data_IF_586577476486
#
_entry.id   IF_586577476486
#
_cell.length_a   1.000
_cell.length_b   1.000
_cell.length_c   1.000
_cell.angle_alpha   90.00
_cell.angle_beta   90.00
_cell.angle_gamma   90.00
#
_symmetry.space_group_name_H-M   'P 1'
#
loop_
_entity.id
_entity.type
_entity.pdbx_description
1 polymer ?
#
# COMPACT_ATOMS: atom_id res chain seq x y z
N UNK A 1 -4.55 -29.92 -10.77
CA UNK A 1 -4.60 -28.28 -11.03
C UNK A 1 -3.51 -27.78 -10.07
N UNK A 2 -2.56 -28.53 -9.69
CA UNK A 2 -1.45 -28.28 -8.36
C UNK A 2 -0.04 -27.99 -9.14
N UNK A 3 0.02 -27.86 -10.29
CA UNK A 3 1.91 -28.21 -11.02
C UNK A 3 2.20 -27.10 -11.12
N UNK A 4 1.69 -25.39 -11.07
CA UNK A 4 3.04 -24.53 -11.44
C UNK A 4 3.67 -23.76 -9.68
N UNK A 5 3.73 -24.71 -8.74
CA UNK A 5 4.84 -23.91 -8.00
C UNK A 5 4.90 -24.94 -6.48
N UNK A 6 5.10 -26.54 -7.21
CA UNK A 6 5.73 -27.15 -6.55
C UNK A 6 7.13 -27.05 -6.35
N UNK A 7 7.28 -25.95 -5.56
CA UNK A 7 8.63 -25.69 -4.39
C UNK A 7 9.47 -27.37 -4.28
N UNK A 8 10.55 -27.56 -4.64
CA UNK A 8 11.05 -28.84 -4.23
C UNK A 8 11.21 -28.45 -3.26
N UNK A 9 10.48 -29.72 -2.09
CA UNK A 9 10.27 -29.62 -0.37
C UNK A 9 12.29 -29.27 -0.09
N UNK A 10 12.60 -30.11 -0.61
CA UNK A 10 13.88 -29.96 -0.57
C UNK A 10 14.81 -28.83 -0.45
N UNK A 11 14.69 -27.76 -1.42
CA UNK A 11 14.55 -26.55 -1.57
C UNK A 11 14.04 -25.68 -0.45
N UNK A 12 12.85 -26.13 -0.35
CA UNK A 12 12.15 -25.07 1.06
C UNK A 12 12.90 -25.22 2.05
N UNK A 13 12.90 -26.79 2.31
CA UNK A 13 13.87 -27.65 3.53
C UNK A 13 15.24 -26.65 3.32
N UNK A 14 15.87 -26.31 2.58
CA UNK A 14 17.50 -26.18 2.62
C UNK A 14 17.15 -24.25 3.11
N UNK A 15 16.17 -23.86 2.28
CA UNK A 15 16.19 -22.04 2.64
C UNK A 15 16.02 -21.74 4.04
N UNK A 16 14.76 -22.72 4.75
CA UNK A 16 13.95 -22.85 6.03
C UNK A 16 15.33 -22.93 6.73
N UNK A 17 16.33 -23.96 7.12
CA UNK A 17 17.97 -24.16 7.44
C UNK A 17 18.48 -23.01 7.59
N UNK A 18 19.07 -22.88 6.22
CA UNK A 18 19.63 -21.39 5.83
C UNK A 18 19.50 -20.33 6.71
N UNK A 19 17.54 -19.95 6.68
CA UNK A 19 17.38 -19.14 7.42
C UNK A 19 17.59 -19.49 8.88
N UNK A 20 17.12 -20.20 9.53
CA UNK A 20 17.66 -20.63 10.82
C UNK A 20 18.96 -20.53 11.24
N UNK A 21 20.00 -21.04 10.71
CA UNK A 21 21.31 -21.14 10.76
C UNK A 21 22.01 -19.61 10.80
N UNK A 22 21.30 -18.24 9.90
CA UNK A 22 22.12 -17.25 9.62
C UNK A 22 22.06 -16.58 10.75
N UNK A 23 21.14 -16.24 11.71
CA UNK A 23 21.93 -15.53 12.90
C UNK A 23 22.68 -16.68 14.22
N UNK A 24 23.10 -17.64 13.72
CA UNK A 24 23.80 -17.92 14.65
C UNK A 24 25.58 -17.77 14.12
N UNK A 25 25.34 -18.01 12.09
CA UNK A 25 26.38 -17.70 11.85
C UNK A 25 27.08 -16.08 11.67
N UNK A 26 26.20 -14.79 11.68
CA UNK A 26 26.66 -13.50 11.87
C UNK A 26 25.68 -13.16 12.72
N UNK A 27 25.85 -13.36 14.22
CA UNK A 27 24.80 -12.94 15.14
C UNK A 27 24.86 -11.44 15.26
N UNK A 28 26.02 -10.45 15.34
CA UNK A 28 25.69 -9.14 15.71
C UNK A 28 24.99 -8.56 14.50
N UNK A 29 25.53 -9.07 13.21
CA UNK A 29 24.56 -8.26 12.17
C UNK A 29 23.51 -8.43 11.98
N UNK A 30 22.64 -9.57 12.36
CA UNK A 30 21.35 -9.87 12.77
C UNK A 30 20.16 -9.83 14.10
N UNK A 31 21.23 -9.26 15.10
CA UNK A 31 21.33 -8.36 16.21
C UNK A 31 20.70 -7.22 16.14
N UNK A 32 21.63 -6.67 15.31
CA UNK A 32 21.32 -5.08 15.02
C UNK A 32 20.73 -5.25 13.79
N UNK A 33 20.51 -5.61 13.13
CA UNK A 33 19.21 -5.48 12.00
C UNK A 33 17.83 -5.91 12.50
N UNK A 34 17.91 -6.51 14.00
CA UNK A 34 16.42 -6.83 14.40
C UNK A 34 16.07 -5.61 15.48
N UNK A 35 17.53 -5.16 15.99
CA UNK A 35 17.00 -3.66 16.81
C UNK A 35 16.66 -2.27 16.14
N UNK A 36 17.43 -2.25 15.27
CA UNK A 36 17.05 -0.87 14.04
C UNK A 36 15.46 -1.60 13.09
N UNK A 37 15.40 -2.47 12.71
CA UNK A 37 13.76 -3.08 12.90
C UNK A 37 12.95 -2.93 13.95
N UNK A 38 13.25 -3.40 15.06
CA UNK A 38 11.93 -3.02 16.44
C UNK A 38 11.90 -1.42 16.72
N UNK A 39 12.98 -0.61 16.48
CA UNK A 39 12.63 0.80 16.85
C UNK A 39 12.35 1.28 15.34
N UNK A 40 12.08 1.16 14.07
CA UNK A 40 11.07 1.10 12.75
C UNK A 40 9.48 1.10 13.21
N UNK A 41 9.28 -0.62 14.15
CA UNK A 41 7.92 -1.08 14.13
C UNK A 41 7.86 0.00 15.04
N UNK A 42 8.36 0.00 16.52
CA UNK A 42 7.71 1.19 17.36
C UNK A 42 7.81 2.54 17.54
N UNK A 43 8.39 2.84 16.22
CA UNK A 43 8.36 4.09 16.31
C UNK A 43 7.92 4.89 14.98
N UNK A 44 8.51 5.50 13.98
CA UNK A 44 7.71 5.38 12.54
C UNK A 44 6.68 4.93 11.97
N UNK A 45 6.90 3.76 11.59
CA UNK A 45 5.59 2.89 11.49
C UNK A 45 4.44 2.82 12.52
N UNK A 46 4.71 2.59 13.90
CA UNK A 46 3.25 2.71 14.58
C UNK A 46 2.75 4.13 14.28
N UNK A 47 3.62 5.29 14.67
CA UNK A 47 2.69 6.17 13.86
C UNK A 47 2.45 6.61 12.98
N UNK A 48 2.56 5.98 11.85
CA UNK A 48 2.20 6.45 10.15
C UNK A 48 1.51 5.37 9.66
N UNK A 49 1.59 4.05 10.07
CA UNK A 49 0.97 3.01 9.73
C UNK A 49 0.13 2.13 10.03
N UNK A 50 0.07 2.34 11.82
CA UNK A 50 -0.89 1.88 12.32
C UNK A 50 -2.39 2.95 12.41
N UNK A 51 -2.21 4.33 12.01
CA UNK A 51 -3.68 5.18 11.82
C UNK A 51 -4.09 4.62 10.86
N UNK A 52 -3.55 4.66 9.47
CA UNK A 52 -3.33 4.33 8.35
C UNK A 52 -3.86 2.83 8.29
N UNK A 53 -3.49 1.97 8.55
CA UNK A 53 -4.79 0.64 8.73
C UNK A 53 -6.27 1.11 9.46
N UNK A 54 -6.28 1.69 10.50
CA UNK A 54 -7.29 1.96 11.05
C UNK A 54 -8.43 2.64 9.99
N UNK A 55 -8.04 3.88 9.71
CA UNK A 55 -8.79 4.94 8.33
C UNK A 55 -9.08 4.00 7.27
N UNK A 56 -7.93 3.48 6.63
CA UNK A 56 -8.83 2.46 5.14
C UNK A 56 -9.43 1.71 5.66
N UNK A 57 -10.20 0.65 7.14
CA UNK A 57 -10.78 0.20 6.78
C UNK A 57 -12.09 1.08 7.48
N UNK A 58 -12.16 2.12 7.67
CA UNK A 58 -13.28 3.05 8.24
C UNK A 58 -13.34 3.81 6.72
N UNK A 59 -12.73 4.09 5.88
CA UNK A 59 -12.88 4.31 4.50
C UNK A 59 -14.03 3.29 3.76
N UNK A 60 -12.95 2.24 4.13
CA UNK A 60 -14.26 1.09 2.94
C UNK A 60 -15.42 1.15 3.53
N UNK A 61 -15.60 0.92 4.82
CA UNK A 61 -17.28 0.87 5.77
C UNK A 61 -18.29 2.21 5.84
N UNK A 62 -17.56 2.95 5.21
CA UNK A 62 -18.40 4.47 5.15
C UNK A 62 -18.43 4.66 3.38
N UNK A 63 -19.69 4.97 3.27
CA UNK A 63 -20.25 4.78 1.72
C UNK A 63 -19.76 6.71 1.32
N UNK A 64 -20.16 7.61 2.25
CA UNK A 64 -19.67 8.84 2.01
C UNK A 64 -18.15 8.98 1.54
N UNK A 65 -17.36 8.59 1.59
CA UNK A 65 -16.02 8.44 1.40
C UNK A 65 -15.89 7.86 -0.62
N UNK A 66 -16.88 8.00 -1.02
CA UNK A 66 -16.85 7.92 -2.45
C UNK A 66 -16.69 9.20 -3.01
N UNK A 67 -17.11 10.28 -2.16
CA UNK A 67 -16.67 11.97 -2.93
C UNK A 67 -15.17 11.77 -2.81
N UNK A 68 -14.45 11.44 -1.57
CA UNK A 68 -12.65 11.27 -1.60
C UNK A 68 -11.85 10.44 -2.93
N UNK A 69 -12.98 9.78 -3.08
CA UNK A 69 -12.55 8.74 -4.19
C UNK A 69 -13.22 9.19 -5.48
N UNK A 70 -13.68 10.31 -5.85
CA UNK A 70 -13.99 11.01 -7.05
C UNK A 70 -13.04 10.48 -8.34
N UNK A 71 -11.50 11.50 -8.10
CA UNK A 71 -10.62 11.56 -8.68
C UNK A 71 -10.00 10.18 -9.49
N UNK A 72 -10.12 9.14 -8.40
CA UNK A 72 -9.46 7.68 -8.93
C UNK A 72 -10.80 7.08 -9.14
N UNK A 73 -11.74 7.62 -9.44
CA UNK A 73 -12.78 6.74 -9.74
C UNK A 73 -12.96 7.04 -11.38
N UNK A 74 -12.26 7.51 -12.50
CA UNK A 74 -11.60 7.38 -13.61
C UNK A 74 -10.65 6.34 -14.02
N UNK A 75 -9.84 6.72 -13.31
CA UNK A 75 -8.36 5.67 -13.01
C UNK A 75 -8.93 4.08 -12.90
N UNK A 76 -9.65 3.56 -11.82
CA UNK A 76 -10.29 2.82 -11.60
C UNK A 76 -11.60 1.78 -13.48
N UNK A 77 -12.18 3.18 -13.78
CA UNK A 77 -12.77 2.59 -15.34
C UNK A 77 -11.68 2.70 -16.32
N UNK A 78 -10.45 3.14 -15.97
CA UNK A 78 -9.14 2.74 -17.69
C UNK A 78 -8.86 1.71 -16.79
N UNK A 79 -8.71 0.68 -15.91
CA UNK A 79 -8.78 -0.40 -15.60
C UNK A 79 -9.33 -1.17 -15.60
N UNK A 80 -10.64 -0.91 -15.59
CA UNK A 80 -11.71 -1.91 -16.49
C UNK A 80 -12.44 -1.97 -15.84
N UNK A 81 -12.20 -1.66 -14.49
CA UNK A 81 -13.43 -1.81 -13.17
C UNK A 81 -14.62 -0.76 -12.64
N UNK A 82 -15.87 -1.40 -13.11
CA UNK A 82 -16.69 -0.02 -12.80
C UNK A 82 -17.45 0.20 -11.57
N UNK A 83 -17.28 -0.51 -10.36
CA UNK A 83 -17.63 -0.81 -9.18
C UNK A 83 -17.02 0.42 -8.35
N UNK A 84 -17.91 1.35 -6.73
CA UNK A 84 -17.35 2.22 -6.94
C UNK A 84 -16.83 2.37 -5.57
N UNK A 85 -16.52 1.02 -5.03
CA UNK A 85 -15.32 1.17 -4.13
C UNK A 85 -13.97 0.80 -4.55
N UNK A 86 -13.72 0.45 -5.77
CA UNK A 86 -12.31 -0.19 -6.74
C UNK A 86 -11.62 1.46 -6.59
N UNK A 87 -12.72 3.06 -6.65
CA UNK A 87 -11.63 3.95 -6.75
C UNK A 87 -11.36 4.33 -5.10
N UNK A 88 -11.98 3.82 -4.02
CA UNK A 88 -11.42 3.68 -2.26
C UNK A 88 -10.21 3.14 -2.44
N UNK A 89 -10.26 1.80 -2.62
CA UNK A 89 -9.04 0.85 -2.70
C UNK A 89 -8.03 1.85 -3.40
N UNK A 90 -8.18 2.64 -4.42
CA UNK A 90 -7.03 2.43 -5.66
C UNK A 90 -6.65 4.47 -4.42
N UNK A 91 -7.40 4.68 -4.42
CA UNK A 91 -7.21 6.46 -3.20
C UNK A 91 -6.28 6.15 -1.77
N UNK A 92 -7.08 4.86 -1.23
CA UNK A 92 -5.99 4.25 0.35
C UNK A 92 -4.81 3.49 -0.41
N UNK A 93 -4.55 2.96 -1.40
CA UNK A 93 -3.23 2.35 -2.05
C UNK A 93 -2.23 3.48 -2.56
N UNK A 94 -2.49 4.64 -3.34
CA UNK A 94 -2.03 6.24 -3.83
C UNK A 94 -1.65 6.42 -2.47
N UNK A 95 -1.97 6.71 -1.39
CA UNK A 95 -2.06 7.32 0.08
C UNK A 95 -1.04 6.58 0.76
N UNK A 96 -1.69 5.25 1.07
CA UNK A 96 -1.48 4.41 2.35
C UNK A 96 -0.33 3.57 1.93
N UNK A 97 -0.16 3.42 0.58
CA UNK A 97 1.01 2.12 0.23
C UNK A 97 0.28 0.45 0.20
N UNK A 98 1.11 -0.46 0.13
CA UNK A 98 0.38 -1.35 0.27
C UNK A 98 -0.26 -2.33 1.14
N UNK A 99 -0.05 -2.07 2.24
CA UNK A 99 -0.30 -2.72 3.43
C UNK A 99 -2.17 -1.82 3.37
N UNK A 100 -2.05 -0.91 3.64
CA UNK A 100 -3.66 0.09 3.64
C UNK A 100 -4.67 -0.81 2.39
N UNK A 101 -3.42 -1.25 1.54
CA UNK A 101 -4.23 -1.18 -0.22
C UNK A 101 -4.33 -2.55 -0.15
N UNK A 102 -3.99 -3.21 0.51
CA UNK A 102 -4.16 -5.03 0.71
C UNK A 102 -5.06 -4.82 1.66
N UNK A 103 -4.98 -4.54 2.87
CA UNK A 103 -6.24 -4.38 3.86
C UNK A 103 -7.97 -3.82 3.57
N UNK A 104 -7.95 -2.93 2.72
CA UNK A 104 -8.98 -2.02 2.33
C UNK A 104 -9.33 -3.03 0.84
N UNK A 105 -8.94 -3.67 0.45
CA UNK A 105 -9.30 -4.45 -0.93
C UNK A 105 -9.62 -6.03 0.03
N UNK A 106 -8.98 -6.58 0.91
CA UNK A 106 -9.54 -7.42 1.54
C UNK A 106 -10.76 -7.21 2.03
N UNK A 107 -10.95 -6.34 2.81
CA UNK A 107 -11.58 -5.96 3.32
C UNK A 107 -12.92 -5.45 2.50
N UNK A 108 -13.25 -4.73 1.32
CA UNK A 108 -14.13 -4.87 -0.12
C UNK A 108 -14.66 -6.44 -0.60
N UNK A 109 -13.85 -7.33 -0.84
CA UNK A 109 -14.16 -8.35 -0.49
C UNK A 109 -14.80 -9.39 0.23
N UNK A 110 -14.76 -9.11 1.69
CA UNK A 110 -15.33 -9.72 2.83
C UNK A 110 -16.78 -9.10 3.18
N UNK A 111 -16.69 -7.43 2.83
CA UNK A 111 -17.97 -7.07 2.73
C UNK A 111 -19.07 -7.56 1.70
N UNK A 112 -18.43 -7.74 0.76
CA UNK A 112 -19.48 -8.05 -0.63
C UNK A 112 -19.49 -6.90 -1.71
N UNK A 113 -18.41 -6.24 -1.42
CA UNK A 113 -18.20 -4.55 -2.22
C UNK A 113 -17.74 -4.69 -3.63
N UNK A 114 -16.12 -5.57 -3.26
CA UNK A 114 -15.80 -6.02 -4.70
C UNK A 114 -16.27 -7.59 -4.44
N UNK A 115 -15.83 -8.30 -5.81
CA UNK A 115 -15.62 -9.33 -6.28
C UNK A 115 -13.94 -9.62 -5.68
N UNK A 116 -13.34 -11.44 -5.67
CA UNK A 116 -12.23 -11.13 -5.43
C UNK A 116 -11.50 -11.55 -6.70
N UNK A 117 -11.98 -11.37 -7.87
CA UNK A 117 -11.66 -11.23 -9.32
C UNK A 117 -11.74 -9.81 -9.53
N UNK A 118 -12.19 -8.37 -9.54
CA UNK A 118 -12.13 -7.10 -9.41
C UNK A 118 -10.72 -6.48 -7.90
N UNK A 119 -10.81 -7.22 -7.18
CA UNK A 119 -9.85 -6.50 -6.25
C UNK A 119 -8.27 -7.71 -6.70
N UNK A 120 -8.72 -8.72 -7.25
CA UNK A 120 -7.05 -9.46 -7.95
C UNK A 120 -6.36 -8.60 -9.05
N UNK A 121 -7.54 -7.94 -9.81
CA UNK A 121 -7.36 -6.92 -10.62
C UNK A 121 -6.80 -5.48 -10.75
N UNK A 122 -7.48 -5.25 -9.22
CA UNK A 122 -7.09 -3.55 -8.95
C UNK A 122 -5.75 -3.94 -8.01
N UNK A 123 -5.30 -4.93 -7.33
CA UNK A 123 -4.31 -5.07 -6.75
C UNK A 123 -2.88 -4.40 -7.41
N UNK A 124 -2.80 -5.02 -8.73
CA UNK A 124 -1.93 -4.09 -8.93
C UNK A 124 -1.40 -2.57 -9.19
N UNK A 125 -2.14 -2.13 -9.45
CA UNK A 125 -2.58 -0.66 -9.13
C UNK A 125 -2.31 -0.15 -7.85
N UNK A 126 -2.88 -0.77 -7.14
CA UNK A 126 -2.74 -0.40 -5.47
C UNK A 126 -1.54 -0.58 -5.04
N UNK A 127 -0.54 -1.72 -4.93
CA UNK A 127 0.10 -2.12 -4.24
C UNK A 127 1.83 -1.62 -4.63
N UNK A 128 1.58 0.05 -3.52
CA UNK A 128 3.01 0.53 -4.20
C UNK A 128 3.94 0.99 -2.82
N UNK A 129 4.91 1.29 -2.56
CA UNK A 129 5.57 2.04 -1.78
C UNK A 129 4.63 3.24 -1.42
N UNK A 130 4.36 3.88 0.04
CA UNK A 130 3.53 5.05 0.40
C UNK A 130 4.26 6.31 -0.20
N UNK A 131 4.00 7.23 -0.59
CA UNK A 131 4.33 8.55 -1.18
C UNK A 131 5.58 9.16 -0.12
N UNK A 132 5.17 9.20 1.82
CA UNK A 132 6.55 9.68 2.64
C UNK A 132 7.58 8.86 2.13
N UNK A 133 7.37 7.23 2.13
CA UNK A 133 8.55 6.60 2.34
C UNK A 133 9.76 7.20 0.89
N UNK A 134 8.73 7.13 -0.34
CA UNK A 134 9.51 7.20 -1.46
C UNK A 134 10.24 8.32 -1.48
N UNK A 135 9.68 9.74 -1.11
CA UNK A 135 9.75 11.04 -1.37
C UNK A 135 11.00 11.60 -0.28
N UNK A 136 10.29 10.67 0.93
CA UNK A 136 10.98 11.79 2.04
C UNK A 136 12.47 10.35 2.54
N UNK A 137 12.33 9.38 2.48
CA UNK A 137 13.25 8.52 2.78
C UNK A 137 13.75 7.51 2.06
N UNK A 138 13.73 7.64 0.86
CA UNK A 138 14.40 7.19 -0.48
C UNK A 138 14.63 8.17 -1.24
N UNK A 139 13.76 9.14 -1.48
CA UNK A 139 14.64 10.61 -2.78
C UNK A 139 15.45 11.18 -1.18
N UNK A 140 14.93 11.71 -0.65
CA UNK A 140 15.48 13.24 0.12
C UNK A 140 16.55 12.17 1.31
N UNK A 141 16.19 11.29 2.10
CA UNK A 141 17.35 10.86 3.51
C UNK A 141 18.48 9.99 2.66
N UNK A 142 18.11 8.92 1.63
CA UNK A 142 19.03 8.14 1.09
C UNK A 142 19.69 8.25 -0.33
N UNK A 143 19.10 9.25 -1.23
CA UNK A 143 19.64 9.60 -2.30
C UNK A 143 19.93 11.21 -2.75
N UNK A 144 19.56 11.81 -1.33
CA UNK A 144 20.09 13.05 -1.22
C UNK A 144 18.55 14.53 -1.85
N UNK A 145 18.33 14.07 -2.40
CA UNK A 145 17.16 14.25 -3.42
C UNK A 145 15.54 14.02 -3.17
N UNK A 146 14.82 15.28 -2.89
CA UNK A 146 13.15 14.88 -2.81
C UNK A 146 12.65 14.87 -3.91
N UNK A 147 13.03 15.92 -4.89
CA UNK A 147 12.64 15.65 -6.12
C UNK A 147 13.34 14.59 -7.20
N UNK A 148 13.91 13.94 -6.73
CA UNK A 148 14.64 12.59 -7.47
C UNK A 148 13.35 11.48 -6.63
N UNK A 149 12.66 11.65 -5.38
CA UNK A 149 12.06 11.27 -5.01
C UNK A 149 10.45 11.31 -5.35
N UNK A 150 10.52 11.95 -6.19
CA UNK A 150 9.10 12.51 -6.38
C UNK A 150 8.75 11.99 -7.76
N UNK A 151 9.97 11.85 -8.69
CA UNK A 151 9.92 10.98 -10.27
C UNK A 151 10.13 9.65 -9.53
N UNK A 152 10.60 9.05 -8.70
CA UNK A 152 10.88 7.81 -8.09
C UNK A 152 9.21 7.55 -8.12
N UNK A 153 8.58 8.01 -6.90
CA UNK A 153 7.22 8.03 -6.69
C UNK A 153 6.64 7.98 -7.97
N UNK A 154 6.82 9.22 -8.57
CA UNK A 154 5.32 9.28 -10.24
C UNK A 154 6.15 8.17 -10.91
N UNK A 155 6.85 7.78 -11.40
CA UNK A 155 7.08 6.50 -11.94
C UNK A 155 6.59 4.89 -11.44
N UNK A 156 6.76 4.82 -10.27
CA UNK A 156 6.28 3.67 -9.57
C UNK A 156 4.82 3.19 -9.55
N UNK A 157 4.01 4.75 -9.63
CA UNK A 157 2.59 4.52 -9.61
C UNK A 157 1.93 4.76 -11.11
N UNK A 158 2.44 5.04 -12.05
CA UNK A 158 2.44 5.01 -13.37
C UNK A 158 2.57 3.90 -14.32
N UNK A 159 3.78 2.79 -13.56
CA UNK A 159 4.13 1.61 -14.18
C UNK A 159 3.16 0.76 -13.54
N UNK A 160 2.72 1.04 -11.98
CA UNK A 160 1.77 0.22 -11.59
C UNK A 160 0.10 0.44 -12.40
N UNK A 161 -0.07 1.58 -12.45
CA UNK A 161 -1.38 1.95 -13.13
C UNK A 161 -1.45 1.21 -14.86
N UNK A 162 -0.70 1.62 -15.49
CA UNK A 162 -0.51 1.07 -16.74
C UNK A 162 -0.13 -0.34 -16.61
N UNK A 163 0.40 -1.08 -15.83
CA UNK A 163 0.71 -2.55 -15.68
C UNK A 163 -1.15 -2.92 -15.52
N UNK A 164 -1.47 -2.66 -14.44
CA UNK A 164 -2.65 -2.82 -13.93
C UNK A 164 -3.51 -3.12 -15.40
N UNK A 165 -3.83 -1.99 -16.27
CA UNK A 165 -4.66 -1.26 -16.82
C UNK A 165 -4.30 -2.46 -18.10
N UNK A 166 -3.13 -2.75 -18.68
CA UNK A 166 -2.70 -3.89 -19.54
C UNK A 166 -3.42 -5.38 -19.12
N UNK A 167 -2.99 -5.65 -18.65
CA UNK A 167 -3.09 -7.24 -17.45
C UNK A 167 -4.43 -7.07 -17.92
N UNK A 168 -5.53 -6.38 -17.08
CA UNK A 168 -6.68 -6.65 -17.47
C UNK A 168 -7.44 -6.12 -18.71
N UNK A 169 -6.97 -5.36 -19.81
CA UNK A 169 -7.34 -5.53 -20.56
C UNK A 169 -7.30 -7.21 -21.73
N UNK A 170 -5.95 -7.27 -21.61
CA UNK A 170 -5.62 -9.03 -22.37
C UNK A 170 -6.34 -10.02 -20.93
N UNK A 171 -6.70 -10.04 -20.17
CA UNK A 171 -7.89 -11.12 -19.02
C UNK A 171 -9.06 -10.86 -19.77
N UNK A 172 -9.94 -10.00 -20.42
CA UNK A 172 -10.84 -9.34 -20.43
C UNK A 172 -11.86 -9.39 -18.97
N UNK A 173 -11.27 -8.98 -18.09
CA UNK A 173 -11.86 -8.70 -17.12
C UNK A 173 -13.29 -7.53 -17.39
N UNK A 174 -14.43 -8.07 -16.81
CA UNK A 174 -15.49 -7.23 -17.41
C UNK A 174 -16.25 -7.32 -16.37
N UNK A 175 -16.57 -6.35 -15.24
CA UNK A 175 -16.70 -6.20 -14.09
C UNK A 175 -18.27 -6.45 -14.16
N UNK A 176 -18.57 -6.84 -13.39
CA UNK A 176 -19.62 -7.57 -12.77
C UNK A 176 -20.96 -6.75 -13.09
N UNK A 177 -22.11 -6.72 -13.31
CA UNK A 177 -23.22 -6.34 -13.75
C UNK A 177 -23.42 -5.41 -12.22
N UNK A 178 -23.85 -3.66 -12.05
CA UNK A 178 -23.93 -3.39 -11.03
C UNK A 178 -25.12 -3.80 -10.06
N UNK A 179 -26.19 -5.02 -10.12
CA UNK A 179 -26.81 -5.01 -8.89
C UNK A 179 -26.33 -6.32 -8.75
N UNK A 180 -24.78 -6.74 -8.23
CA UNK A 180 -24.49 -7.79 -7.77
C UNK A 180 -23.62 -7.66 -6.15
N UNK A 181 -23.31 -6.14 -6.18
CA UNK A 181 -22.44 -5.73 -5.19
C UNK A 181 -24.09 -5.24 -3.91
N UNK A 182 -23.76 -6.23 -2.74
CA UNK A 182 -24.83 -5.67 -1.32
C UNK A 182 -24.53 -4.04 -1.13
N UNK A 183 -25.17 -3.75 -0.69
CA UNK A 183 -25.35 -2.37 -0.27
C UNK A 183 -24.38 -2.44 0.53
N UNK A 184 -23.45 -1.91 1.06
CA UNK A 184 -22.72 -2.15 2.49
C UNK A 184 -23.63 -2.15 3.68
N UNK A 185 -23.34 -3.07 4.46
CA UNK A 185 -24.28 -3.55 5.48
C UNK A 185 -24.19 -2.10 6.47
N UNK A 186 -25.52 -2.12 6.08
CA UNK A 186 -26.09 -0.86 7.36
C UNK A 186 -25.67 -0.78 8.92
N UNK A 187 -24.66 -2.25 9.30
CA UNK A 187 -24.20 -2.22 10.72
C UNK A 187 -23.19 -1.29 11.14
N UNK A 188 -23.23 -0.44 11.73
CA UNK A 188 -22.25 0.80 12.34
C UNK A 188 -20.96 0.06 12.39
N UNK A 189 -19.81 1.06 11.90
CA UNK A 189 -18.37 0.45 11.98
C UNK A 189 -18.19 0.22 13.89
N UNK A 190 -17.77 -0.86 14.05
CA UNK A 190 -17.38 -1.68 15.39
C UNK A 190 -16.07 -0.89 15.37
N UNK A 191 -15.99 0.66 15.88
CA UNK A 191 -14.23 0.90 16.38
C UNK A 191 -13.18 -0.08 17.37
N UNK A 192 -13.99 -1.35 18.30
CA UNK A 192 -13.12 -1.90 18.77
C UNK A 192 -12.56 -3.29 17.74
N UNK A 193 -13.06 -3.43 16.91
CA UNK A 193 -12.68 -4.88 16.09
C UNK A 193 -11.96 -4.76 14.89
N UNK A 194 -12.32 -2.83 14.27
CA UNK A 194 -11.70 -2.42 13.55
C UNK A 194 -9.98 -2.14 14.19
N UNK A 195 -9.62 -1.48 15.71
CA UNK A 195 -8.87 -1.64 16.18
C UNK A 195 -7.62 -2.65 16.22
N UNK A 196 -8.56 -3.53 16.95
CA UNK A 196 -8.23 -4.92 17.38
C UNK A 196 -7.47 -5.85 15.51
N UNK A 197 -8.23 -5.70 14.66
CA UNK A 197 -7.41 -6.35 13.42
C UNK A 197 -6.66 -5.32 13.01
N UNK A 198 -6.76 -3.92 12.86
CA UNK A 198 -5.34 -3.15 12.83
C UNK A 198 -4.13 -3.44 13.40
N UNK A 199 -4.39 -3.75 14.63
CA UNK A 199 -2.92 -3.95 15.82
C UNK A 199 -2.67 -5.19 15.36
N UNK A 200 -3.54 -6.13 14.62
CA UNK A 200 -3.05 -7.50 14.40
C UNK A 200 -2.73 -7.65 13.02
N UNK A 201 -3.02 -7.08 12.24
CA UNK A 201 -2.25 -6.48 10.79
C UNK A 201 -0.83 -6.02 11.01
N UNK A 202 -1.32 -4.61 12.06
CA UNK A 202 0.55 -4.62 12.06
C UNK A 202 1.23 -5.26 12.91
N UNK A 203 0.97 -5.99 14.04
CA UNK A 203 1.87 -6.59 14.48
C UNK A 203 2.47 -7.66 13.58
N UNK A 204 1.70 -8.79 12.48
CA UNK A 204 2.18 -9.33 11.11
C UNK A 204 3.13 -8.53 10.52
N UNK A 205 2.61 -6.86 9.71
CA UNK A 205 3.45 -6.51 9.30
C UNK A 205 5.15 -6.25 9.72
N UNK A 206 5.01 -6.37 11.19
CA UNK A 206 6.23 -5.92 12.11
C UNK A 206 6.67 -7.39 11.78
N UNK A 207 6.14 -8.39 12.35
CA UNK A 207 6.98 -9.70 12.14
C UNK A 207 7.83 -10.35 10.74
N UNK A 208 6.96 -9.67 9.45
CA UNK A 208 7.82 -10.00 8.63
C UNK A 208 8.99 -8.54 8.53
N UNK A 209 8.83 -7.67 8.56
CA UNK A 209 9.78 -6.79 8.43
C UNK A 209 11.04 -7.22 9.38
N UNK A 210 10.67 -7.41 10.93
CA UNK A 210 11.62 -7.85 11.49
C UNK A 210 12.64 -9.05 10.92
N UNK A 211 11.81 -10.08 10.40
CA UNK A 211 12.05 -11.67 9.71
C UNK A 211 13.30 -11.24 8.63
N UNK A 212 12.78 -10.57 7.47
CA UNK A 212 12.90 -10.00 6.49
C UNK A 212 14.37 -9.43 6.61
N UNK A 213 14.30 -8.14 7.04
CA UNK A 213 15.62 -7.55 7.26
C UNK A 213 16.56 -8.46 7.60
N UNK A 214 16.05 -9.26 9.36
CA UNK A 214 17.50 -9.68 9.28
C UNK A 214 18.19 -10.60 8.89
N UNK A 215 17.03 -11.29 7.72
CA UNK A 215 17.52 -12.04 6.35
C UNK A 215 18.33 -10.99 4.98
N UNK A 216 18.16 -9.77 5.11
CA UNK A 216 18.72 -9.37 4.36
C UNK A 216 19.75 -8.94 5.04
N UNK A 217 20.50 -8.36 6.27
CA UNK A 217 21.60 -8.05 6.66
C UNK A 217 22.26 -9.14 6.95
N UNK A 218 22.10 -10.67 7.17
CA UNK A 218 22.83 -11.54 7.29
C UNK A 218 23.18 -11.99 5.93
N UNK A 219 22.49 -12.10 4.78
CA UNK A 219 22.68 -12.38 3.64
C UNK A 219 23.88 -11.47 3.22
N UNK A 220 23.76 -10.25 3.42
CA UNK A 220 24.38 -9.36 3.28
C UNK A 220 25.62 -9.08 3.58
N UNK A 221 26.14 -9.85 4.66
CA UNK A 221 27.29 -10.19 4.92
C UNK A 221 27.94 -11.33 4.81
N UNK A 222 27.70 -11.94 4.22
CA UNK A 222 28.14 -13.30 3.91
C UNK A 222 28.85 -13.41 2.10
N UNK A 223 27.53 -12.26 1.71
CA UNK A 223 27.73 -12.84 -0.11
C UNK A 223 28.17 -10.95 -0.31
N UNK A 224 29.06 -11.44 -1.56
CA UNK A 224 29.69 -10.15 -1.90
C UNK A 224 29.13 -8.90 -2.68
N UNK A 225 29.25 -7.41 -1.96
CA UNK A 225 28.66 -6.66 -2.37
C UNK A 225 27.67 -6.69 -3.28
N UNK A 226 27.78 -6.98 -4.22
CA UNK A 226 26.39 -6.41 -5.32
C UNK A 226 26.07 -7.60 -5.21
N UNK A 227 25.70 -9.05 -5.10
CA UNK A 227 24.93 -9.95 -4.70
C UNK A 227 23.99 -9.94 -3.43
N UNK A 228 25.09 -9.09 -2.50
CA UNK A 228 24.10 -8.86 -0.77
C UNK A 228 23.13 -7.59 -1.25
N UNK A 229 23.32 -6.61 -2.07
CA UNK A 229 22.39 -5.48 -2.57
C UNK A 229 21.56 -6.39 -3.36
N UNK A 230 21.79 -7.21 -4.26
CA UNK A 230 20.59 -7.89 -5.55
C UNK A 230 19.66 -8.54 -4.00
N UNK A 231 20.45 -9.16 -3.14
CA UNK A 231 19.98 -9.94 -2.38
C UNK A 231 18.90 -9.18 -1.52
N UNK A 232 19.00 -8.29 -0.69
CA UNK A 232 18.31 -7.69 -0.36
C UNK A 232 17.12 -6.46 -0.88
N UNK A 233 17.58 -6.44 -2.02
CA UNK A 233 16.22 -5.35 -3.30
C UNK A 233 15.18 -6.63 -3.30
N UNK A 234 15.35 -7.63 -3.32
CA UNK A 234 14.47 -8.90 -3.08
C UNK A 234 14.11 -9.29 -1.78
N UNK A 235 14.96 -9.37 -1.24
CA UNK A 235 13.98 -9.82 -0.03
C UNK A 235 13.28 -8.46 0.79
N UNK A 236 13.68 -7.38 1.00
CA UNK A 236 12.61 -6.39 2.13
C UNK A 236 13.43 -4.94 1.18
N UNK A 237 12.62 -3.85 1.17
CA UNK A 237 12.18 -3.06 0.39
C UNK A 237 13.29 -1.87 0.61
N UNK A 238 13.28 -1.53 2.11
CA UNK A 238 13.71 -0.72 2.71
C UNK A 238 15.16 -0.74 3.21
N UNK A 239 16.31 -2.14 3.08
CA UNK A 239 17.24 -2.43 3.31
C UNK A 239 17.59 -2.75 1.82
N UNK A 240 16.89 -2.79 0.83
CA UNK A 240 17.34 -2.70 -0.37
C UNK A 240 17.38 -1.80 -1.01
N UNK A 241 16.40 -0.47 -0.55
CA UNK A 241 16.88 0.99 -1.07
C UNK A 241 18.26 1.48 -0.28
N UNK A 242 18.40 1.40 1.03
CA UNK A 242 19.46 2.02 1.43
C UNK A 242 20.85 1.00 0.99
N UNK A 243 21.00 -0.11 0.62
CA UNK A 243 21.96 -0.34 -0.19
C UNK A 243 22.44 -0.11 -1.04
N UNK A 244 21.20 -0.25 -1.79
CA UNK A 244 21.12 0.19 -3.17
C UNK A 244 21.92 1.87 -3.44
N UNK A 245 21.49 3.01 -3.03
CA UNK A 245 21.78 4.40 -2.58
C UNK A 245 23.17 4.31 -2.35
N UNK A 246 23.94 3.78 -1.98
CA UNK A 246 25.61 3.61 -1.71
C UNK A 246 26.31 2.80 -2.88
N UNK A 247 25.65 2.43 -4.26
CA UNK A 247 26.06 1.75 -5.04
C UNK A 247 26.67 3.24 -6.22
N UNK A 248 26.90 4.33 -5.83
CA UNK A 248 26.63 5.62 -7.05
C UNK A 248 26.19 5.90 -8.01
N UNK A 249 26.82 5.35 -9.00
CA UNK A 249 26.05 6.19 -10.18
C UNK A 249 24.79 5.06 -10.73
N UNK A 250 24.68 4.03 -9.93
CA UNK A 250 23.24 3.06 -10.26
C UNK A 250 22.45 3.40 -9.05
N UNK A 251 22.54 4.22 -8.13
CA UNK A 251 21.64 4.32 -6.67
C UNK A 251 20.37 4.26 -7.06
N UNK A 252 20.32 5.57 -7.67
CA UNK A 252 18.63 5.93 -8.22
C UNK A 252 17.73 5.07 -9.22
N UNK A 253 18.55 4.28 -9.98
CA UNK A 253 18.12 3.06 -10.92
C UNK A 253 18.00 1.79 -9.97
N UNK A 254 18.79 1.48 -9.12
CA UNK A 254 18.58 -0.02 -7.94
C UNK A 254 17.42 0.57 -6.89
N UNK A 255 16.96 1.70 -6.04
CA UNK A 255 15.81 1.95 -5.60
C UNK A 255 15.17 2.26 -6.60
N UNK A 256 14.75 2.19 -7.77
CA UNK A 256 13.88 2.33 -8.64
C UNK A 256 13.23 0.84 -8.40
N UNK A 257 14.45 0.00 -8.99
CA UNK A 257 13.95 -1.70 -8.80
C UNK A 257 13.38 -2.13 -7.91
N UNK A 258 13.71 -1.49 -6.47
CA UNK A 258 13.62 -2.00 -5.40
C UNK A 258 12.40 -1.75 -4.75
N UNK A 259 11.95 -0.42 -5.21
CA UNK A 259 10.41 0.25 -4.73
C UNK A 259 9.64 -0.71 -6.10
N UNK A 260 10.39 -1.00 -7.44
CA UNK A 260 9.34 -2.20 -8.00
C UNK A 260 8.80 -3.40 -7.94
N UNK A 261 9.74 -4.02 -7.11
CA UNK A 261 9.78 -5.52 -6.77
C UNK A 261 9.43 -5.74 -5.62
N UNK A 262 9.59 -4.47 -4.81
CA UNK A 262 8.72 -4.56 -3.18
C UNK A 262 9.63 -5.31 -2.48
N UNK A 263 10.36 -6.36 -3.10
CA UNK A 263 10.93 -7.26 -1.88
C UNK A 263 9.81 -8.85 -1.85
N UNK A 264 10.40 -9.82 -1.29
CA UNK A 264 9.46 -11.27 -0.95
C UNK A 264 8.31 -10.41 0.46
N UNK A 265 9.36 -10.21 1.33
CA UNK A 265 8.26 -9.13 2.42
C UNK A 265 6.84 -8.87 2.36
N UNK A 266 7.29 -7.67 1.69
CA UNK A 266 5.75 -6.94 1.13
C UNK A 266 5.04 -7.79 0.43
N UNK A 267 4.96 -9.11 -0.42
CA UNK A 267 4.50 -9.82 -1.08
C UNK A 267 3.78 -10.80 -0.16
N UNK A 268 4.61 -11.31 0.92
CA UNK A 268 4.07 -12.05 1.50
C UNK A 268 2.72 -11.83 3.00
N UNK A 269 3.43 -10.01 3.45
CA UNK A 269 2.66 -9.05 3.72
C UNK A 269 1.30 -8.97 3.46
N UNK A 270 1.01 -8.84 1.80
CA UNK A 270 0.01 -9.09 1.33
C UNK A 270 -0.82 -9.82 1.66
N UNK A 271 -0.29 -11.53 0.81
CA UNK A 271 -0.51 -12.80 0.87
C UNK A 271 -1.45 -12.48 2.70
N UNK A 272 -0.47 -12.29 3.35
CA UNK A 272 -1.19 -12.40 4.66
C UNK A 272 -2.20 -11.85 4.93
N UNK A 273 -2.60 -10.30 4.63
CA UNK A 273 -4.06 -9.48 4.64
C UNK A 273 -4.75 -10.31 3.78
N UNK A 274 -4.64 -10.23 2.36
CA UNK A 274 -5.49 -11.05 1.53
C UNK A 274 -6.41 -12.39 1.96
N UNK A 275 -7.65 -12.58 1.80
CA UNK A 275 -8.39 -13.46 2.19
C UNK A 275 -8.10 -14.71 0.95
N UNK A 276 -8.24 -16.28 1.00
CA UNK A 276 -8.17 -17.04 0.23
C UNK A 276 -8.60 -17.10 -1.21
N UNK A 277 -9.45 -16.36 -1.36
CA UNK A 277 -10.27 -16.38 -2.41
C UNK A 277 -9.56 -15.35 -3.33
N UNK A 278 -8.62 -14.48 -2.76
CA UNK A 278 -8.23 -13.16 -3.78
C UNK A 278 -6.58 -14.20 -4.11
N UNK A 279 -6.43 -14.75 -5.54
CA UNK A 279 -5.50 -15.62 -5.84
C UNK A 279 -4.13 -14.83 -6.02
N UNK A 280 -3.95 -13.43 -6.12
CA UNK A 280 -2.65 -12.02 -5.96
C UNK A 280 -1.80 -12.91 -7.45
N UNK A 281 -2.14 -13.49 -8.20
CA UNK A 281 -1.92 -14.31 -9.44
C UNK A 281 -1.86 -12.82 -10.90
N UNK A 282 -2.39 -12.04 -10.75
CA UNK A 282 -2.28 -10.93 -11.38
C UNK A 282 -1.32 -9.69 -10.52
N UNK A 283 -1.32 -9.78 -9.50
CA UNK A 283 0.36 -8.61 -8.87
C UNK A 283 1.49 -9.23 -9.28
N UNK A 284 1.75 -10.39 -8.55
CA UNK A 284 2.94 -11.19 -9.15
C UNK A 284 3.13 -11.50 -11.15
N UNK A 285 2.25 -11.51 -11.50
CA UNK A 285 2.93 -11.19 -13.02
C UNK A 285 2.74 -9.85 -13.46
N UNK A 286 1.89 -8.83 -12.54
CA UNK A 286 2.48 -7.50 -12.48
C UNK A 286 3.54 -7.13 -12.38
N UNK A 287 4.12 -7.33 -11.41
CA UNK A 287 5.19 -7.16 -10.90
C UNK A 287 6.65 -7.35 -11.97
N UNK A 288 6.28 -8.62 -12.77
CA UNK A 288 7.87 -9.04 -13.70
C UNK A 288 7.29 -7.72 -14.50
N UNK A 289 5.95 -7.28 -15.00
CA UNK A 289 6.60 -6.05 -15.66
C UNK A 289 6.54 -4.82 -15.66
N UNK A 290 6.15 -4.65 -14.18
CA UNK A 290 6.05 -3.23 -13.70
C UNK A 290 7.67 -2.93 -13.46
N UNK A 291 8.64 -4.04 -13.27
CA UNK A 291 9.95 -3.58 -13.45
C UNK A 291 10.91 -3.15 -14.39
N UNK A 292 10.97 -3.51 -15.68
CA UNK A 292 11.35 -2.59 -17.04
C UNK A 292 10.31 -1.84 -16.85
N UNK A 293 8.72 -1.39 -17.01
CA UNK A 293 8.32 0.26 -17.22
C UNK A 293 8.65 0.95 -16.26
N UNK A 294 8.76 0.55 -15.10
CA UNK A 294 9.33 1.85 -13.77
C UNK A 294 10.25 2.21 -14.00
N UNK A 295 11.18 1.60 -14.59
CA UNK A 295 13.11 1.82 -15.26
C UNK A 295 12.64 2.69 -16.15
N UNK A 296 12.24 2.02 -17.09
CA UNK A 296 12.05 2.79 -18.20
C UNK A 296 11.53 4.25 -18.15
N UNK A 297 10.72 4.41 -17.54
CA UNK A 297 9.59 6.12 -17.07
C UNK A 297 10.48 6.49 -16.24
N UNK A 298 11.11 6.20 -15.00
CA UNK A 298 11.64 6.99 -13.78
C UNK A 298 12.90 7.38 -14.95
N UNK A 299 13.69 6.49 -16.07
CA UNK A 299 14.86 7.00 -16.86
C UNK A 299 14.55 7.95 -17.84
N UNK A 300 13.28 7.80 -18.41
CA UNK A 300 12.65 9.34 -19.23
C UNK A 300 12.52 10.67 -18.23
N UNK A 301 12.30 9.91 -17.35
CA UNK A 301 12.00 11.68 -16.44
C UNK A 301 13.02 12.07 -15.62
N UNK A 302 14.22 11.55 -15.96
CA UNK A 302 15.32 12.05 -15.55
C UNK A 302 16.00 13.22 -16.28
N UNK A 303 15.80 14.62 -15.55
CA UNK A 303 16.49 15.61 -16.17
C UNK A 303 17.98 15.13 -16.70
N UNK A 304 18.67 15.40 -17.24
CA UNK A 304 19.83 15.37 -17.91
C UNK A 304 20.56 14.00 -17.50
N UNK A 305 20.38 13.07 -16.96
CA UNK A 305 20.61 12.02 -16.53
C UNK A 305 21.48 12.01 -15.35
N UNK A 306 21.75 11.13 -14.32
CA UNK A 306 22.67 11.22 -13.21
C UNK A 306 23.55 11.92 -12.91
N UNK A 307 24.65 12.44 -13.85
CA UNK A 307 25.79 12.95 -13.57
C UNK A 307 25.50 15.14 -12.90
N UNK A 308 24.53 15.26 -13.39
CA UNK A 308 24.00 16.87 -12.82
C UNK A 308 23.54 16.69 -11.11
N UNK A 309 22.77 15.86 -10.76
CA UNK A 309 22.35 15.32 -9.60
C UNK A 309 23.39 14.90 -8.21
N UNK A 310 24.45 14.58 -9.13
CA UNK A 310 25.47 13.73 -7.53
C UNK A 310 26.55 15.21 -7.72
N UNK A 311 26.28 16.03 -8.71
CA UNK A 311 27.44 16.86 -9.08
C UNK A 311 27.08 17.74 -8.12
N UNK A 312 26.28 18.64 -7.22
CA UNK A 312 25.36 19.55 -6.47
C UNK A 312 25.39 19.26 -5.20
N UNK A 313 25.96 18.36 -4.48
CA UNK A 313 25.08 17.76 -3.36
C UNK A 313 26.49 18.58 -1.59
N UNK A 314 25.66 19.19 -1.21
CA UNK A 314 26.63 20.02 0.38
C UNK A 314 26.51 19.07 1.34
N UNK A 315 27.10 18.94 2.40
CA UNK A 315 27.44 17.94 3.33
C UNK A 315 26.15 18.13 4.33
N UNK A 316 25.43 16.83 4.53
CA UNK A 316 24.58 16.47 5.21
C UNK A 316 24.90 17.00 6.76
N UNK A 317 23.76 17.39 7.13
CA UNK A 317 22.59 18.05 8.41
C UNK A 317 21.29 18.17 8.32
N UNK A 318 20.25 17.32 8.43
CA UNK A 318 18.74 17.49 8.45
C UNK A 318 18.21 16.90 9.84
N UNK A 319 17.71 17.55 11.20
CA UNK A 319 16.98 17.38 11.94
C UNK A 319 15.46 16.97 11.20
N UNK A 320 15.22 15.79 11.79
CA UNK A 320 13.92 15.62 11.36
C UNK A 320 12.38 16.08 12.36
N UNK A 321 11.91 17.14 12.26
CA UNK A 321 11.27 17.76 13.23
C UNK A 321 9.88 18.11 11.77
N UNK A 322 9.55 17.45 11.15
CA UNK A 322 8.22 17.43 10.02
C UNK A 322 7.71 16.14 10.45
N UNK A 323 6.19 16.57 10.95
CA UNK A 323 5.28 15.33 10.73
C UNK A 323 5.20 14.99 9.22
N UNK A 324 5.02 13.39 9.23
CA UNK A 324 4.99 12.35 7.70
C UNK A 324 4.05 13.60 7.70
N UNK A 325 4.19 13.84 5.62
CA UNK A 325 3.03 14.39 4.77
C UNK A 325 2.08 13.16 4.93
N UNK A 326 2.09 11.72 4.96
CA UNK A 326 1.19 10.88 4.92
C UNK A 326 0.12 11.23 6.45
N UNK A 327 1.07 11.33 7.66
CA UNK A 327 0.07 11.79 8.47
C UNK A 327 -1.35 13.08 8.31
N UNK A 328 -0.42 14.29 7.58
CA UNK A 328 -1.44 15.33 7.52
C UNK A 328 -2.50 15.00 6.78
N UNK A 329 -1.94 13.81 5.62
CA UNK A 329 -3.28 13.31 4.55
C UNK A 329 -4.40 12.25 5.66
N UNK A 330 -3.66 12.06 6.51
CA UNK A 330 -4.32 11.53 7.63
C UNK A 330 -5.17 11.62 8.15
N UNK A 331 -4.58 12.98 8.77
CA UNK A 331 -5.47 14.35 9.59
C UNK A 331 -6.82 14.81 8.68
N UNK A 332 -6.07 14.84 7.26
CA UNK A 332 -6.94 15.59 6.45
C UNK A 332 -8.25 14.35 6.12
N UNK A 333 -8.54 13.71 5.81
CA UNK A 333 -9.09 12.21 5.37
C UNK A 333 -9.92 12.04 6.73
N UNK A 334 -9.19 12.05 7.67
CA UNK A 334 -10.14 11.80 9.26
C UNK A 334 -11.07 13.56 9.18
N UNK A 335 -10.81 14.98 8.98
CA UNK A 335 -11.35 15.61 9.03
C UNK A 335 -12.74 15.57 8.07
N UNK A 336 -12.39 15.60 6.72
CA UNK A 336 -13.00 15.21 5.65
C UNK A 336 -14.46 14.20 5.92
N UNK A 337 -13.84 12.71 6.90
CA UNK A 337 -14.73 12.15 7.06
C UNK A 337 -15.87 12.51 8.44
N UNK A 338 -15.08 13.31 9.13
CA UNK A 338 -16.13 13.58 10.11
C UNK A 338 -16.69 14.46 10.10
N UNK A 339 -16.39 15.48 9.25
CA UNK A 339 -17.03 16.88 8.19
C UNK A 339 -18.16 15.98 7.38
N UNK A 340 -18.32 14.95 6.53
CA UNK A 340 -19.34 14.46 5.72
C UNK A 340 -20.32 13.79 6.53
N UNK A 341 -20.22 12.81 7.52
CA UNK A 341 -20.73 12.29 8.88
C UNK A 341 -21.52 13.10 9.51
N UNK A 342 -20.80 14.45 10.10
CA UNK A 342 -21.85 15.35 10.85
C UNK A 342 -22.36 15.81 9.70
N UNK A 343 -22.18 16.17 8.76
CA UNK A 343 -23.10 16.42 7.62
C UNK A 343 -24.61 15.82 7.55
N UNK A 344 -23.57 14.61 7.76
CA UNK A 344 -25.15 13.72 7.04
C UNK A 344 -25.97 13.44 7.57
N UNK A 345 -25.38 13.43 9.21
CA UNK A 345 -26.16 13.41 10.62
C UNK A 345 -27.21 14.37 10.87
N UNK A 346 -26.78 15.52 10.27
CA UNK A 346 -27.20 17.21 10.28
C UNK A 346 -28.49 16.68 9.22
N UNK A 347 -28.45 16.28 7.98
CA UNK A 347 -29.61 16.46 7.09
C UNK A 347 -30.22 14.95 6.70
N UNK A 348 -30.36 14.31 7.79
CA UNK A 348 -30.98 12.71 8.14
C UNK A 348 -31.70 13.55 9.40
N UNK A 349 -31.49 14.10 10.12
CA UNK A 349 -32.29 14.64 11.45
C UNK A 349 -33.09 15.89 11.04
N UNK A 350 -32.63 16.77 9.48
CA UNK A 350 -33.61 17.56 9.00
C UNK A 350 -34.36 16.50 8.54
N UNK A 351 -34.19 16.29 7.44
CA UNK A 351 -35.47 14.55 6.83
C UNK A 351 -36.40 14.32 7.81
N UNK A 352 -35.66 14.02 8.99
CA UNK A 352 -36.68 13.47 9.96
C UNK A 352 -37.80 14.48 10.63
N UNK A 353 -37.23 15.82 10.94
CA UNK A 353 -37.95 16.69 10.99
C UNK A 353 -39.19 17.32 10.06
N UNK A 354 -38.48 17.23 8.93
CA UNK A 354 -39.48 18.05 7.61
C UNK A 354 -40.75 16.89 7.58
N UNK A 355 -40.20 15.48 7.65
CA UNK A 355 -41.12 14.58 7.49
C UNK A 355 -42.21 14.67 8.90
N UNK A 356 -41.86 14.59 10.31
CA UNK A 356 -42.69 14.84 11.28
C UNK A 356 -43.91 16.33 11.04
N UNK A 357 -42.48 17.37 10.62
CA UNK A 357 -43.54 18.89 10.06
C UNK A 357 -44.53 18.28 8.84
N UNK A 358 -44.38 17.92 8.43
CA UNK A 358 -45.41 17.18 6.65
C UNK A 358 -46.64 16.49 7.70
N UNK A 359 -46.08 15.46 8.54
CA UNK A 359 -47.23 14.49 8.75
C UNK A 359 -48.02 15.39 9.84
N UNK A 360 -47.59 16.32 10.37
CA UNK A 360 -48.61 16.98 11.26
C UNK A 360 -49.55 17.91 10.75
N UNK A 361 -49.12 18.46 9.70
CA UNK A 361 -49.54 19.31 8.46
C UNK A 361 -50.93 18.47 7.66
N UNK A 362 -50.95 17.26 7.55
CA UNK A 362 -51.85 16.42 7.38
C UNK A 362 -53.01 16.23 8.34
N UNK A 363 -52.69 15.86 9.28
CA UNK A 363 -53.54 15.10 10.44
C UNK A 363 -54.60 16.69 11.38
N UNK A 364 -53.96 17.91 10.87
CA UNK A 364 -55.59 19.10 11.22
C UNK A 364 -55.85 19.49 10.49
N UNK A 365 -55.82 18.80 8.75
CA UNK A 365 -56.91 18.90 7.72
C UNK A 365 -58.18 17.93 7.41
N UNK A 366 -58.50 17.28 8.30
CA UNK A 366 -59.67 15.98 8.38
C UNK A 366 -60.57 16.11 9.49
N UNK A 367 -60.25 17.15 10.35
CA UNK A 367 -61.13 17.53 11.33
C UNK A 367 -62.33 18.47 10.86
N UNK A 368 -61.93 19.23 10.03
CA UNK A 368 -63.05 20.31 9.63
C UNK A 368 -63.80 19.71 7.96
N UNK A 369 -64.60 18.62 8.16
CA UNK A 369 -65.98 18.34 7.85
C UNK A 369 -66.86 17.92 7.98
#
# INVERSE_FOLDING_TARGET
MNQLFRWDQMGLFLLALAAGILPFAVPEVCAAALREGLTLCSGPLLLSLFPFLVVSRLLVQCPESDLLALPFRLAAWGIGIRTPCAARVLCIGFLGGFAPAASAAAQAVRTGQLTAEEADALLPACICSGPSFVVLTVGQSLLGSAELGVLLFASQITANYLTAALLNRFAGVRSVKPGSAAPASPAPPRLDEILADAAITYCKLCGFILFFRMLAAGAGALLPAGAGTLCSILLEVCSGCDLASRTGRWGSLLCCAALSVQGLSVLLQVRTICPPEMTLRPLYRARMLHLPLSLALFYLLLPGGEADVFSTLPARVFLMRQVPPDCALLVFAVCCMAACTLRSGIRQVEQKQMARNAGGCCINSKTLL
#
